data_IF_104494861834
#
_entry.id   IF_104494861834
#
_cell.length_a   1.000
_cell.length_b   1.000
_cell.length_c   1.000
_cell.angle_alpha   90.00
_cell.angle_beta   90.00
_cell.angle_gamma   90.00
#
_symmetry.space_group_name_H-M   'P 1'
#
loop_
_entity.id
_entity.type
_entity.pdbx_description
1 polymer ?
#
# COMPACT_ATOMS: atom_id res chain seq x y z
N UNK A 1 9.94 -29.46 7.49
CA UNK A 1 9.92 -28.47 8.21
C UNK A 1 9.46 -27.13 7.17
N UNK A 2 10.28 -26.85 5.87
CA UNK A 2 9.84 -25.80 4.61
C UNK A 2 8.24 -25.68 4.25
N UNK A 3 7.05 -26.73 4.60
CA UNK A 3 5.71 -26.74 4.34
C UNK A 3 4.72 -25.42 5.19
N UNK A 4 5.75 -26.51 6.58
CA UNK A 4 5.16 -25.89 7.63
C UNK A 4 5.25 -24.21 8.22
N UNK A 5 6.27 -24.18 7.55
CA UNK A 5 6.55 -22.52 7.57
C UNK A 5 5.73 -21.61 6.84
N UNK A 6 5.48 -22.41 5.46
CA UNK A 6 4.76 -21.72 4.59
C UNK A 6 3.30 -21.39 4.51
N UNK A 7 2.69 -22.98 5.07
CA UNK A 7 1.46 -22.81 6.07
C UNK A 7 1.28 -21.70 6.89
N UNK A 8 2.35 -21.46 7.75
CA UNK A 8 2.33 -20.55 9.38
C UNK A 8 2.21 -19.10 8.37
N UNK A 9 3.01 -19.22 7.17
CA UNK A 9 2.93 -17.65 6.90
C UNK A 9 1.67 -17.47 6.29
N UNK A 10 1.02 -18.00 5.29
CA UNK A 10 0.02 -17.94 4.64
C UNK A 10 -0.98 -17.74 5.48
N UNK A 11 -0.89 -18.23 6.86
CA UNK A 11 -2.25 -18.26 7.83
C UNK A 11 -1.89 -17.34 8.36
N UNK A 12 -0.91 -16.35 8.86
CA UNK A 12 -0.63 -14.97 9.28
C UNK A 12 -0.79 -13.91 8.58
N UNK A 13 -0.88 -13.95 7.16
CA UNK A 13 -1.19 -12.97 6.46
C UNK A 13 -2.67 -12.96 5.94
N UNK A 14 -3.76 -13.90 5.76
CA UNK A 14 -4.87 -14.32 6.09
C UNK A 14 -5.46 -13.71 7.23
N UNK A 15 -5.15 -13.67 8.47
CA UNK A 15 -5.79 -13.21 9.78
C UNK A 15 -5.34 -12.38 9.58
N UNK A 16 -4.10 -11.29 8.89
CA UNK A 16 -3.73 -9.91 9.12
C UNK A 16 -5.30 -9.39 8.39
N UNK A 17 -5.31 -10.13 7.16
CA UNK A 17 -6.47 -9.35 6.15
C UNK A 17 -7.69 -9.45 6.11
N UNK A 18 -8.04 -10.42 7.04
CA UNK A 18 -9.80 -10.91 8.06
C UNK A 18 -9.70 -9.77 8.68
N UNK A 19 -8.95 -9.35 9.53
CA UNK A 19 -9.21 -8.47 10.56
C UNK A 19 -9.63 -6.89 10.00
N UNK A 20 -8.96 -6.73 8.67
CA UNK A 20 -9.18 -5.30 7.92
C UNK A 20 -10.67 -4.74 7.88
N UNK A 21 -11.13 -5.20 6.91
CA UNK A 21 -12.30 -5.17 7.17
C UNK A 21 -13.36 -4.39 8.09
N UNK A 22 -13.02 -5.16 9.37
CA UNK A 22 -13.73 -4.61 10.49
C UNK A 22 -12.84 -3.15 11.27
N UNK A 23 -11.83 -3.64 11.14
CA UNK A 23 -11.17 -2.24 11.85
C UNK A 23 -11.42 -0.99 10.84
N UNK A 24 -11.62 -1.06 9.44
CA UNK A 24 -11.66 0.00 8.24
C UNK A 24 -13.72 0.50 8.88
N UNK A 25 -14.27 -0.37 9.33
CA UNK A 25 -15.29 0.05 9.51
C UNK A 25 -15.73 1.13 11.32
N UNK A 26 -14.96 0.09 11.77
CA UNK A 26 -14.63 1.25 13.36
C UNK A 26 -14.43 2.75 13.14
N UNK A 27 -13.69 3.06 12.38
CA UNK A 27 -12.90 4.03 11.88
C UNK A 27 -13.57 4.77 10.71
N UNK A 28 -14.93 4.52 9.92
CA UNK A 28 -15.29 3.87 8.86
C UNK A 28 -15.64 6.08 8.57
N UNK A 29 -15.45 7.11 9.55
CA UNK A 29 -15.77 8.51 9.59
C UNK A 29 -14.78 9.23 9.23
N UNK A 30 -13.33 8.57 9.53
CA UNK A 30 -11.95 8.55 8.78
C UNK A 30 -12.20 9.13 7.25
N UNK A 31 -10.78 9.84 6.69
CA UNK A 31 -10.91 9.67 5.07
C UNK A 31 -9.60 8.96 4.86
N UNK A 32 -8.35 9.15 5.96
CA UNK A 32 -7.03 8.55 5.82
C UNK A 32 -7.33 7.22 6.08
N UNK A 33 -8.41 6.27 6.15
CA UNK A 33 -7.81 5.25 6.40
C UNK A 33 -7.15 4.22 5.31
N UNK A 34 -6.84 4.48 3.85
CA UNK A 34 -5.72 3.91 3.67
C UNK A 34 -4.42 3.71 4.21
N UNK A 35 -4.22 4.66 5.36
CA UNK A 35 -2.88 4.97 5.99
C UNK A 35 -2.56 3.76 6.87
N UNK A 36 -3.60 3.38 7.23
CA UNK A 36 -4.08 1.93 8.51
C UNK A 36 -3.87 1.03 7.64
N UNK A 37 -4.25 0.73 6.70
CA UNK A 37 -4.54 -0.06 5.77
C UNK A 37 -3.29 -0.48 4.78
N UNK A 38 -2.75 0.32 4.45
CA UNK A 38 -1.34 0.15 3.93
C UNK A 38 -0.26 -0.35 5.16
N UNK A 39 -0.50 0.24 6.49
CA UNK A 39 0.61 -0.12 7.54
C UNK A 39 0.23 -1.04 7.88
N UNK A 40 -0.61 -2.21 8.08
CA UNK A 40 -1.12 -3.42 8.21
C UNK A 40 -0.43 -4.19 7.17
N UNK A 41 -0.43 -4.07 5.97
CA UNK A 41 -0.09 -4.58 4.77
C UNK A 41 1.35 -4.92 4.69
N UNK A 42 2.20 -3.55 5.01
CA UNK A 42 3.96 -3.77 5.15
C UNK A 42 4.33 -4.04 6.65
N UNK A 43 3.77 -4.45 7.04
CA UNK A 43 3.74 -4.96 8.75
C UNK A 43 4.49 -6.01 8.21
N UNK A 44 5.64 -6.97 9.25
CA UNK A 44 6.14 -8.43 9.04
C UNK A 44 5.80 -9.21 8.64
N UNK A 45 5.01 -9.43 9.67
CA UNK A 45 3.49 -10.80 10.06
C UNK A 45 1.96 -10.56 8.42
N UNK A 46 2.49 -9.40 7.91
CA UNK A 46 1.66 -9.73 6.34
C UNK A 46 2.64 -9.08 4.97
N UNK A 47 2.87 -8.39 4.46
CA UNK A 47 3.81 -9.24 3.10
C UNK A 47 5.12 -8.14 3.64
N UNK A 48 5.28 -7.93 5.08
CA UNK A 48 6.58 -7.60 5.09
C UNK A 48 7.73 -5.98 4.26
N UNK A 49 6.66 -5.36 3.60
CA UNK A 49 7.18 -4.35 2.73
C UNK A 49 7.73 -3.16 3.76
N UNK A 50 9.35 -3.02 3.15
CA UNK A 50 9.83 -2.13 3.72
C UNK A 50 9.46 -0.70 3.37
N UNK A 51 9.17 -0.10 2.19
CA UNK A 51 8.69 1.07 1.95
C UNK A 51 6.96 0.63 0.92
N UNK A 52 6.32 1.28 0.88
CA UNK A 52 5.18 1.04 -0.12
C UNK A 52 4.77 2.29 -0.85
N UNK A 53 4.36 2.61 -1.17
CA UNK A 53 3.43 3.63 -1.81
C UNK A 53 1.79 3.59 -2.93
N UNK A 54 0.95 3.68 -2.76
CA UNK A 54 -0.53 3.56 -2.99
C UNK A 54 -0.82 4.72 -3.71
N UNK A 55 -1.36 4.96 -5.08
CA UNK A 55 -2.13 5.84 -6.19
C UNK A 55 -2.96 5.07 -6.59
N UNK A 56 -4.46 6.10 -7.05
CA UNK A 56 -4.79 5.93 -7.93
C UNK A 56 -5.21 6.47 -9.54
N UNK A 57 -5.00 5.60 -10.54
CA UNK A 57 -5.04 6.48 -12.12
C UNK A 57 -6.43 6.50 -12.15
N UNK A 58 -6.91 7.51 -12.68
CA UNK A 58 -8.06 7.74 -13.63
C UNK A 58 -7.94 7.96 -14.74
N UNK A 59 -7.85 7.04 -16.27
CA UNK A 59 -7.73 7.43 -17.56
C UNK A 59 -9.08 8.46 -18.02
N UNK A 60 -9.83 8.71 -17.81
CA UNK A 60 -10.67 9.40 -17.84
C UNK A 60 -10.32 11.19 -17.76
N UNK A 61 -9.96 10.93 -16.49
CA UNK A 61 -9.14 12.16 -16.26
C UNK A 61 -7.75 12.50 -16.52
N UNK A 62 -7.03 11.82 -17.26
CA UNK A 62 -5.94 11.75 -17.18
C UNK A 62 -4.84 11.82 -15.90
N UNK A 63 -5.25 10.92 -15.56
CA UNK A 63 -4.81 11.54 -13.92
C UNK A 63 -4.30 10.48 -13.29
N UNK A 64 -2.99 10.56 -12.45
CA UNK A 64 -2.49 9.44 -11.76
C UNK A 64 -2.09 10.51 -10.60
N UNK A 65 -2.46 10.04 -8.99
CA UNK A 65 -2.45 10.87 -7.73
C UNK A 65 -1.70 9.50 -6.36
N UNK A 66 -0.97 9.90 -5.95
CA UNK A 66 -0.05 9.37 -4.63
C UNK A 66 -1.68 9.97 -3.59
N UNK A 67 -1.94 8.50 -3.01
CA UNK A 67 -2.95 8.43 -1.74
C UNK A 67 -1.98 8.45 -0.60
N UNK A 68 -1.09 7.39 -0.71
CA UNK A 68 -0.32 7.42 0.85
C UNK A 68 0.27 6.52 0.12
N UNK A 69 1.61 6.99 0.84
CA UNK A 69 3.28 6.36 0.95
C UNK A 69 3.20 5.77 2.54
N UNK A 70 3.76 4.81 2.77
CA UNK A 70 4.34 4.29 3.92
C UNK A 70 5.87 3.54 3.91
N UNK A 71 7.02 4.50 5.01
CA UNK A 71 8.38 4.12 4.86
C UNK A 71 8.06 3.31 5.97
N UNK A 72 8.69 1.96 6.66
CA UNK A 72 8.61 1.35 7.68
C UNK A 72 9.87 1.94 8.64
N UNK A 73 10.87 2.64 7.88
CA UNK A 73 11.95 3.67 8.73
C UNK A 73 11.14 4.66 9.19
N UNK A 74 10.37 5.13 8.85
CA UNK A 74 9.59 6.57 9.25
C UNK A 74 8.58 5.85 10.38
N UNK A 75 8.39 4.89 10.62
CA UNK A 75 6.54 4.81 11.26
C UNK A 75 7.24 3.95 12.92
N UNK A 76 7.09 4.10 14.17
CA UNK A 76 7.52 2.85 15.47
C UNK A 76 6.44 2.99 15.61
N UNK A 77 4.89 2.31 15.34
CA UNK A 77 3.51 1.78 15.81
C UNK A 77 3.86 0.15 15.89
N UNK A 78 3.46 -0.30 16.94
CA UNK A 78 2.94 -1.90 16.40
C UNK A 78 1.82 -1.61 15.85
N UNK A 79 0.90 -2.63 15.22
CA UNK A 79 0.08 -3.10 14.74
C UNK A 79 -1.12 -2.53 15.44
N UNK A 80 -1.02 -3.37 16.72
CA UNK A 80 -2.36 -2.76 17.47
C UNK A 80 -2.69 -1.76 18.07
N UNK A 81 -1.21 -1.30 18.12
CA UNK A 81 -1.61 0.51 18.91
C UNK A 81 -1.91 1.44 17.67
N UNK A 82 -1.96 1.36 16.71
CA UNK A 82 -2.28 2.10 15.03
C UNK A 82 -4.04 2.30 15.85
N UNK A 83 -4.85 1.45 15.44
CA UNK A 83 -5.74 1.29 15.69
C UNK A 83 -7.03 1.40 16.63
N UNK A 84 -6.25 1.31 17.97
CA UNK A 84 -6.11 1.58 19.37
C UNK A 84 -6.59 3.26 19.75
N UNK A 85 -5.18 3.76 18.70
CA UNK A 85 -4.76 5.19 18.71
C UNK A 85 -4.87 5.94 17.48
N UNK A 86 -5.95 5.93 16.55
CA UNK A 86 -5.95 6.23 15.30
C UNK A 86 -5.76 8.28 15.45
N UNK A 87 -5.56 8.92 15.90
CA UNK A 87 -4.98 10.10 16.02
C UNK A 87 -3.64 10.39 16.33
N UNK A 88 -3.05 9.71 17.05
CA UNK A 88 -1.79 9.51 17.35
C UNK A 88 -0.79 9.40 15.56
N UNK A 89 -1.42 8.00 15.27
CA UNK A 89 -0.90 7.78 14.58
C UNK A 89 -1.52 8.37 12.54
N UNK A 90 -2.18 9.09 13.08
CA UNK A 90 -2.85 9.99 11.83
C UNK A 90 -1.92 10.95 11.74
N UNK A 91 -1.50 11.39 12.74
CA UNK A 91 -0.28 13.02 13.16
C UNK A 91 0.97 12.73 12.84
N UNK A 92 1.15 11.31 12.98
CA UNK A 92 2.50 10.62 12.42
C UNK A 92 2.87 10.77 10.91
N UNK A 93 1.42 9.82 10.30
CA UNK A 93 1.79 9.82 9.07
C UNK A 93 1.46 11.59 8.30
N UNK A 94 0.98 12.16 8.88
CA UNK A 94 1.03 13.86 8.87
C UNK A 94 2.71 14.27 8.64
N UNK A 95 3.29 13.70 9.39
CA UNK A 95 4.31 14.28 9.32
C UNK A 95 5.48 13.55 8.89
N UNK A 96 5.03 12.11 8.31
CA UNK A 96 6.12 11.26 7.28
C UNK A 96 6.36 11.84 6.36
N UNK A 97 7.70 12.16 6.21
CA UNK A 97 8.63 12.68 4.37
C UNK A 97 8.08 12.03 3.37
N UNK A 98 8.02 10.34 3.74
CA UNK A 98 7.63 9.79 2.77
C UNK A 98 6.41 9.60 1.95
N UNK A 99 5.22 9.75 3.16
CA UNK A 99 3.70 9.72 2.68
C UNK A 99 3.63 11.44 2.10
N UNK A 100 4.12 12.45 2.76
CA UNK A 100 4.24 13.67 2.17
C UNK A 100 4.52 13.81 0.86
N UNK A 101 5.82 13.17 0.31
CA UNK A 101 6.27 13.22 -1.16
C UNK A 101 5.39 12.41 -1.94
N UNK A 102 4.46 11.06 -1.63
CA UNK A 102 3.54 10.34 -2.48
C UNK A 102 2.44 11.47 -2.42
N UNK A 103 1.72 11.65 -1.68
CA UNK A 103 0.47 12.79 -1.76
C UNK A 103 0.89 13.75 -2.65
N UNK A 104 1.82 14.44 -3.01
CA UNK A 104 2.42 15.42 -4.15
C UNK A 104 2.58 15.09 -5.09
N UNK A 105 2.78 13.56 -5.24
CA UNK A 105 2.96 13.19 -6.90
C UNK A 105 1.42 13.07 -7.73
N UNK A 106 2.02 13.63 -8.19
CA UNK A 106 0.39 14.06 -9.46
C UNK A 106 1.01 14.04 -11.32
N UNK A 107 0.56 13.18 -11.92
CA UNK A 107 1.24 12.52 -13.12
C UNK A 107 -0.16 12.79 -13.87
N UNK A 108 0.37 12.53 -15.55
CA UNK A 108 -0.92 12.34 -16.26
C UNK A 108 -1.06 10.41 -16.09
N UNK A 109 -2.20 9.95 -16.64
CA UNK A 109 -2.36 8.81 -16.43
C UNK A 109 -1.73 7.57 -17.26
N UNK A 110 -1.72 6.69 -16.41
CA UNK A 110 -0.68 5.33 -16.97
C UNK A 110 -0.82 4.78 -18.15
N UNK A 111 -2.35 4.63 -18.09
CA UNK A 111 -3.49 4.00 -19.50
C UNK A 111 -3.18 4.67 -20.75
N UNK A 112 -2.79 6.11 -20.35
CA UNK A 112 -2.61 6.82 -21.61
C UNK A 112 -1.31 7.06 -22.24
N UNK A 113 -0.23 7.11 -21.19
CA UNK A 113 1.01 6.88 -21.45
C UNK A 113 1.37 5.78 -22.34
N UNK A 114 2.31 6.76 -23.67
CA UNK A 114 2.74 5.66 -24.91
C UNK A 114 3.46 5.09 -24.04
N UNK A 115 4.32 5.00 -22.96
CA UNK A 115 5.67 4.40 -22.62
C UNK A 115 5.05 2.93 -21.94
N UNK A 116 6.34 2.04 -21.86
CA UNK A 116 6.16 1.35 -20.69
C UNK A 116 5.58 1.06 -19.51
N UNK A 117 4.82 0.73 -19.11
CA UNK A 117 4.11 0.55 -17.53
C UNK A 117 5.91 0.38 -16.97
N UNK A 118 6.19 -0.88 -17.05
CA UNK A 118 7.47 -0.50 -16.39
C UNK A 118 8.60 0.31 -15.97
N UNK A 119 9.18 0.75 -17.76
CA UNK A 119 9.70 2.50 -17.20
C UNK A 119 8.94 3.46 -16.21
N UNK A 120 7.52 3.29 -16.56
CA UNK A 120 6.99 4.44 -15.49
C UNK A 120 7.22 4.43 -14.27
N UNK A 121 7.11 3.01 -13.82
CA UNK A 121 7.53 2.38 -12.33
C UNK A 121 8.77 2.82 -11.91
N UNK A 122 9.20 2.52 -12.94
CA UNK A 122 10.75 2.95 -12.61
C UNK A 122 11.52 4.34 -12.30
N UNK A 123 10.69 4.95 -12.71
CA UNK A 123 10.64 6.57 -12.77
C UNK A 123 9.99 7.00 -11.53
N UNK A 124 8.71 6.57 -11.50
CA UNK A 124 8.26 6.61 -9.96
C UNK A 124 8.79 6.27 -8.74
N UNK A 125 9.41 5.29 -8.78
CA UNK A 125 9.82 4.81 -7.30
C UNK A 125 11.83 5.24 -7.24
N UNK A 126 11.69 5.53 -8.70
CA UNK A 126 13.68 6.26 -8.28
C UNK A 126 12.89 7.71 -7.95
N UNK A 127 11.87 8.56 -8.26
CA UNK A 127 11.71 9.77 -7.30
C UNK A 127 11.19 9.39 -6.23
N UNK A 128 10.84 8.68 -5.56
CA UNK A 128 10.25 8.11 -4.21
C UNK A 128 11.57 7.51 -3.35
N UNK A 129 12.74 7.19 -4.16
CA UNK A 129 14.03 6.66 -3.81
C UNK A 129 13.56 5.15 -2.83
N UNK A 130 12.78 4.24 -3.61
CA UNK A 130 12.50 2.81 -3.63
C UNK A 130 13.57 1.89 -4.65
N UNK A 131 14.37 1.24 -3.72
CA UNK A 131 15.74 0.84 -4.60
C UNK A 131 15.39 -0.30 -5.66
N UNK A 132 14.33 -1.24 -5.15
CA UNK A 132 14.46 -2.82 -5.44
C UNK A 132 12.55 -2.38 -5.82
N UNK A 133 12.32 -1.70 -6.69
CA UNK A 133 10.86 -1.82 -6.86
C UNK A 133 10.26 -2.62 -7.14
N UNK A 134 9.04 -3.32 -6.76
CA UNK A 134 8.14 -4.21 -7.44
C UNK A 134 6.79 -3.25 -7.72
N UNK A 135 5.91 -3.84 -8.14
CA UNK A 135 4.73 -3.01 -8.84
C UNK A 135 3.07 -3.92 -9.10
N UNK A 136 1.94 -3.51 -8.70
CA UNK A 136 1.00 -4.08 -8.84
C UNK A 136 0.48 -3.31 -9.54
N UNK A 137 -1.10 -3.49 -10.29
CA UNK A 137 -1.82 -3.20 -10.42
C UNK A 137 -2.91 -3.60 -10.70
N UNK A 138 -4.22 -3.02 -10.28
CA UNK A 138 -5.71 -3.59 -10.45
C UNK A 138 -6.89 -2.63 -10.30
N UNK A 139 -7.51 -3.51 -10.90
CA UNK A 139 -9.00 -2.49 -11.40
C UNK A 139 -9.51 -2.49 -10.44
N UNK A 140 -10.42 -1.08 -10.54
CA UNK A 140 -11.53 -0.84 -8.64
C UNK A 140 -12.67 -0.01 -9.72
N UNK A 141 -13.61 0.79 -8.66
CA UNK A 141 -14.68 1.09 -9.01
C UNK A 141 -14.62 2.39 -10.14
N UNK A 142 -15.61 2.80 -10.54
CA UNK A 142 -15.82 4.02 -11.32
C UNK A 142 -14.60 3.73 -12.88
N UNK A 143 -13.90 3.02 -13.15
CA UNK A 143 -13.02 2.69 -14.37
C UNK A 143 -11.79 3.09 -13.53
N UNK A 144 -10.98 3.34 -12.88
CA UNK A 144 -10.10 3.94 -11.77
C UNK A 144 -9.27 2.91 -12.01
N UNK A 145 -8.22 2.72 -11.32
CA UNK A 145 -7.01 1.60 -11.53
C UNK A 145 -5.95 1.91 -10.41
N UNK A 146 -5.71 1.06 -9.13
CA UNK A 146 -4.96 1.06 -8.26
C UNK A 146 -3.57 0.70 -8.77
N UNK A 147 -2.81 1.51 -8.13
CA UNK A 147 -1.03 1.14 -8.37
C UNK A 147 -0.60 0.84 -7.03
N UNK A 148 0.40 -0.11 -6.75
CA UNK A 148 0.78 -0.13 -5.66
C UNK A 148 2.39 -0.31 -6.03
N UNK A 149 3.51 0.20 -5.55
CA UNK A 149 5.06 0.29 -5.95
C UNK A 149 5.68 0.33 -4.72
N UNK A 150 6.07 -0.80 -4.25
CA UNK A 150 6.91 -1.17 -3.08
C UNK A 150 8.15 -1.82 -2.87
N UNK A 151 8.94 -1.86 -2.16
CA UNK A 151 10.39 -2.40 -1.95
C UNK A 151 9.69 -3.72 -0.67
N UNK A 152 10.42 -4.91 -1.13
CA UNK A 152 10.26 -5.83 0.16
C UNK A 152 11.16 -5.44 1.46
N UNK A 153 11.13 -6.39 2.69
CA UNK A 153 12.27 -6.43 3.51
C UNK A 153 13.56 -7.13 2.59
N UNK A 154 12.83 -8.66 2.39
CA UNK A 154 13.27 -9.82 1.80
C UNK A 154 12.96 -10.48 0.32
N UNK A 155 13.82 -9.62 -0.45
CA UNK A 155 13.37 -9.38 -1.92
C UNK A 155 13.00 -11.26 -2.47
N UNK A 156 13.70 -12.08 -1.84
CA UNK A 156 13.49 -13.28 -2.35
C UNK A 156 12.30 -14.10 -1.89
N UNK A 157 11.49 -13.72 -0.73
CA UNK A 157 10.07 -14.03 -0.29
C UNK A 157 9.06 -14.07 -0.62
N UNK A 158 8.93 -15.06 -1.54
CA UNK A 158 7.65 -14.87 -2.64
C UNK A 158 6.15 -16.10 -2.29
N UNK A 159 6.57 -15.97 -0.51
CA UNK A 159 6.06 -17.35 -0.30
C UNK A 159 4.45 -16.82 -0.10
N UNK A 160 4.11 -15.76 -0.14
CA UNK A 160 2.63 -14.45 -0.01
C UNK A 160 2.42 -13.74 -1.47
N UNK A 161 3.38 -13.94 -2.32
CA UNK A 161 3.10 -13.25 -3.33
C UNK A 161 1.49 -13.30 -4.42
N UNK A 162 1.20 -14.71 -3.99
CA UNK A 162 -0.44 -15.15 -4.81
C UNK A 162 -1.39 -14.22 -4.27
N UNK A 163 -1.16 -14.04 -3.01
CA UNK A 163 -2.50 -13.11 -2.00
C UNK A 163 -2.32 -11.67 -1.97
N UNK A 164 -1.13 -11.11 -2.36
CA UNK A 164 -1.03 -9.61 -2.07
C UNK A 164 -2.14 -8.99 -2.88
N UNK A 165 -2.23 -9.18 -4.22
CA UNK A 165 -3.15 -8.62 -5.51
C UNK A 165 -4.68 -8.48 -4.00
N UNK A 166 -5.03 -9.58 -3.56
CA UNK A 166 -5.96 -9.86 -2.79
C UNK A 166 -5.99 -9.01 -1.28
N UNK A 167 -4.60 -8.57 -1.12
CA UNK A 167 -4.61 -7.33 0.09
C UNK A 167 -4.67 -6.03 0.03
N UNK A 168 -3.80 -6.25 -1.23
CA UNK A 168 -4.18 -4.62 -1.88
C UNK A 168 -5.22 -4.07 -1.90
N UNK A 169 -6.14 -5.04 -3.16
CA UNK A 169 -7.21 -4.90 -3.76
C UNK A 169 -8.21 -3.79 -1.92
N UNK A 170 -8.24 -4.27 -1.13
CA UNK A 170 -8.81 -3.53 0.37
C UNK A 170 -8.60 -2.65 0.09
N UNK A 171 -7.89 -1.57 -0.23
CA UNK A 171 -7.11 -0.53 -0.50
C UNK A 171 -8.50 0.23 -1.32
N UNK A 172 -9.34 -0.69 -2.64
CA UNK A 172 -10.43 -0.28 -3.12
C UNK A 172 -11.94 -0.14 -1.79
N UNK A 173 -11.55 -0.04 -0.97
CA UNK A 173 -13.12 -0.41 -0.49
C UNK A 173 -12.65 0.97 0.61
N UNK A 174 -11.15 1.94 0.25
CA UNK A 174 -11.12 3.12 1.43
C UNK A 174 -11.91 4.34 0.52
N UNK A 175 -12.10 5.26 1.59
CA UNK A 175 -12.78 6.58 1.33
C UNK A 175 -10.77 6.92 0.18
N UNK A 176 -11.54 8.05 -0.72
CA UNK A 176 -10.33 8.62 -1.46
C UNK A 176 -10.66 10.03 -1.30
N UNK A 177 -9.80 10.92 -0.76
CA UNK A 177 -9.44 12.39 -0.60
C UNK A 177 -8.59 13.01 -1.67
#
# INVERSE_FOLDING_TARGET
MKHNEKVQRQYEVLRCLNGLPRMMLILKERDNIPEFVLHDLCHPNCFNLRKAAYFVDNPDFDCLRGVVGLSRDEVYFDKQTIWDKPDDFSHLMQLSPFNQKVRTIEHSSLKRTNGSEQAFVQELAQMLGITQPTACTWDMKFDNYGLLIFEKEAFDDTTVDEYLLNGVSILSFCPLC
#
